data_IF_322568408584
#
_entry.id   IF_322568408584
#
_cell.length_a   1.000
_cell.length_b   1.000
_cell.length_c   1.000
_cell.angle_alpha   90.00
_cell.angle_beta   90.00
_cell.angle_gamma   90.00
#
_symmetry.space_group_name_H-M   'P 1'
#
loop_
_entity.id
_entity.type
_entity.pdbx_description
1 polymer ?
#
# COMPACT_ATOMS: atom_id res chain seq x y z
N UNK A 1 -14.39 20.51 6.69
CA UNK A 1 -13.99 19.32 6.44
C UNK A 1 -14.88 17.79 5.49
N UNK A 2 -14.32 17.44 4.93
CA UNK A 2 -14.32 16.78 3.73
C UNK A 2 -14.01 15.26 4.24
N UNK A 3 -15.16 14.08 5.29
CA UNK A 3 -14.74 12.84 5.76
C UNK A 3 -14.20 11.88 4.34
N UNK A 4 -15.37 12.33 3.30
CA UNK A 4 -14.76 11.18 2.06
C UNK A 4 -13.69 11.47 1.64
N UNK A 5 -13.22 13.04 1.76
CA UNK A 5 -11.22 12.92 1.12
C UNK A 5 -10.60 12.45 2.34
N UNK A 6 -11.10 12.56 3.68
CA UNK A 6 -10.04 11.54 4.53
C UNK A 6 -9.94 10.29 4.33
N UNK A 7 -11.25 9.69 4.10
CA UNK A 7 -11.21 8.10 4.05
C UNK A 7 -10.26 7.90 2.59
N UNK A 8 -10.44 8.52 1.73
CA UNK A 8 -9.77 8.66 0.38
C UNK A 8 -8.31 8.35 0.52
N UNK A 9 -7.79 9.53 1.39
CA UNK A 9 -6.24 9.63 1.84
C UNK A 9 -6.20 8.58 2.24
N UNK A 10 -6.34 8.00 3.42
CA UNK A 10 -6.15 6.39 3.98
C UNK A 10 -6.64 5.30 3.55
N UNK A 11 -7.43 5.30 2.40
CA UNK A 11 -7.16 4.19 1.64
C UNK A 11 -5.72 4.52 0.67
N UNK A 12 -5.73 5.34 -0.19
CA UNK A 12 -4.55 5.53 -1.14
C UNK A 12 -3.16 5.17 -0.10
N UNK A 13 -2.83 5.81 1.65
CA UNK A 13 -1.77 5.43 1.88
C UNK A 13 -1.64 3.71 2.42
N UNK A 14 -3.17 3.23 2.41
CA UNK A 14 -2.32 1.89 2.89
C UNK A 14 -2.15 1.20 1.64
N UNK A 15 -2.83 1.58 0.47
CA UNK A 15 -2.48 0.68 -0.76
C UNK A 15 -1.15 0.58 -0.79
N UNK A 16 -0.42 2.60 -0.78
CA UNK A 16 0.62 2.45 -1.00
C UNK A 16 2.18 1.36 -0.15
N UNK A 17 1.36 1.42 1.08
CA UNK A 17 2.06 0.12 1.67
C UNK A 17 2.17 -1.28 1.54
N UNK A 18 0.27 -1.36 1.07
CA UNK A 18 0.43 -2.48 0.44
C UNK A 18 1.41 -3.38 -1.07
N UNK A 19 1.85 -1.92 -1.80
CA UNK A 19 2.22 -2.35 -2.75
C UNK A 19 3.72 -2.27 -2.36
N UNK A 20 4.20 -1.82 -1.20
CA UNK A 20 5.40 -2.02 -1.12
C UNK A 20 5.38 -3.11 -0.37
N UNK A 21 5.11 -3.55 0.10
CA UNK A 21 4.87 -5.04 1.02
C UNK A 21 5.19 -6.02 0.09
N UNK A 22 4.25 -5.92 -1.22
CA UNK A 22 4.00 -6.41 -2.35
C UNK A 22 5.34 -6.77 -2.62
N UNK A 23 6.25 -5.53 -3.42
CA UNK A 23 7.43 -5.87 -4.15
C UNK A 23 8.66 -6.37 -3.09
N UNK A 24 8.58 -6.04 -1.76
CA UNK A 24 9.81 -6.87 -1.03
C UNK A 24 9.21 -8.25 -0.60
N UNK A 25 8.09 -8.84 -0.81
CA UNK A 25 8.46 -10.43 -0.98
C UNK A 25 8.44 -10.70 -2.39
N UNK A 26 8.27 -10.03 -3.77
CA UNK A 26 8.45 -10.63 -4.65
C UNK A 26 10.14 -10.56 -5.04
N UNK A 27 10.84 -9.55 -4.16
CA UNK A 27 12.49 -9.32 -4.02
C UNK A 27 12.44 -10.94 -3.49
N UNK A 28 12.22 -11.14 -2.44
CA UNK A 28 12.40 -12.19 -1.25
C UNK A 28 12.11 -13.51 -2.47
N UNK A 29 10.82 -13.58 -2.97
CA UNK A 29 10.35 -15.11 -3.68
C UNK A 29 11.91 -15.25 -4.91
N UNK A 30 11.86 -14.15 -5.47
CA UNK A 30 13.18 -14.38 -6.29
C UNK A 30 14.58 -15.08 -5.95
N UNK A 31 14.76 -14.71 -5.05
CA UNK A 31 16.05 -15.27 -3.87
C UNK A 31 16.05 -16.59 -3.73
N UNK A 32 14.72 -17.29 -3.95
CA UNK A 32 14.45 -18.51 -3.22
C UNK A 32 14.37 -19.37 -4.57
#
# INVERSE_FOLDING_TARGET
MDALNDIRSDIDNIDSQLIRLLAQRQILVEKV
#
